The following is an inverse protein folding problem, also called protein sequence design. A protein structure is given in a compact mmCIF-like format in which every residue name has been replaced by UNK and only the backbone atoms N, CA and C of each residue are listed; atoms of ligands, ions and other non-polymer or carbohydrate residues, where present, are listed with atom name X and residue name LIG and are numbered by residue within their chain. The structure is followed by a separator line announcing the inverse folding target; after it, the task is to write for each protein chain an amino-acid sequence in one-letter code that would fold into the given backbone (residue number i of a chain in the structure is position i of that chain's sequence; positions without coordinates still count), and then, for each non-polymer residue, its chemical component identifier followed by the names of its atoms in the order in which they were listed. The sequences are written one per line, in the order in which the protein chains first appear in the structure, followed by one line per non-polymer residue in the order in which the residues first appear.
data_IF_105725143488
#
_entry.id   IF_105725143488
#
_cell.length_a   1.000
_cell.length_b   1.000
_cell.length_c   1.000
_cell.angle_alpha   90.00
_cell.angle_beta   90.00
_cell.angle_gamma   90.00
#
_symmetry.space_group_name_H-M   'P 1'
#
loop_
_entity.id
_entity.type
_entity.pdbx_description
1 polymer ?
#
# COMPACT_ATOMS: atom_id res chain seq x y z
N UNK A 1 58.78 18.46 58.78
CA UNK A 1 59.00 17.23 59.63
C UNK A 1 58.86 16.33 59.38
N UNK A 2 59.60 15.24 59.67
CA UNK A 2 59.90 13.93 59.60
C UNK A 2 59.16 13.01 58.70
N UNK A 3 60.86 12.31 57.97
CA UNK A 3 60.93 11.35 56.98
C UNK A 3 60.44 9.95 57.65
N UNK A 4 59.82 8.95 56.78
CA UNK A 4 60.15 7.98 57.37
C UNK A 4 60.46 6.55 56.34
N UNK A 5 61.53 5.87 56.18
CA UNK A 5 62.06 4.95 55.49
C UNK A 5 61.06 3.99 55.56
N UNK A 6 60.28 3.26 54.88
CA UNK A 6 60.42 1.49 55.05
C UNK A 6 60.59 0.46 53.72
N UNK A 7 61.38 -0.45 53.85
CA UNK A 7 62.03 -1.05 53.32
C UNK A 7 61.54 -2.05 52.17
N UNK A 8 62.59 -2.64 51.26
CA UNK A 8 62.10 -3.04 50.54
C UNK A 8 62.19 -4.81 50.50
N UNK A 9 60.84 -5.08 49.98
CA UNK A 9 60.57 -6.91 49.61
C UNK A 9 60.85 -6.71 48.84
N UNK A 10 61.74 -8.19 48.00
CA UNK A 10 61.58 -8.71 47.15
C UNK A 10 60.24 -9.90 46.49
N UNK A 11 59.68 -9.44 45.87
CA UNK A 11 58.58 -10.49 45.24
C UNK A 11 59.27 -11.41 44.00
N UNK A 12 59.78 -12.32 43.69
CA UNK A 12 59.75 -13.36 43.19
C UNK A 12 58.99 -13.61 42.31
N UNK A 13 58.34 -13.12 41.16
CA UNK A 13 57.50 -13.56 40.23
C UNK A 13 57.32 -14.46 39.33
N UNK A 14 57.29 -15.89 39.76
CA UNK A 14 57.52 -17.49 39.21
C UNK A 14 56.13 -16.58 37.73
N UNK A 15 56.97 -17.01 36.64
CA UNK A 15 56.47 -16.77 35.41
C UNK A 15 55.40 -18.71 35.29
N UNK A 16 54.18 -18.85 35.65
CA UNK A 16 53.65 -19.77 35.09
C UNK A 16 54.21 -20.58 33.96
N UNK A 17 53.68 -21.48 33.09
CA UNK A 17 53.91 -21.25 31.94
C UNK A 17 52.48 -21.13 31.20
N UNK A 18 52.24 -20.47 30.40
CA UNK A 18 51.40 -20.36 29.40
C UNK A 18 50.67 -21.75 28.96
N UNK A 19 49.37 -22.32 29.11
CA UNK A 19 49.17 -23.52 28.37
C UNK A 19 48.63 -22.77 27.26
N UNK A 20 49.00 -23.45 26.25
CA UNK A 20 48.58 -23.83 25.10
C UNK A 20 47.27 -23.36 24.18
N UNK A 21 46.83 -22.44 24.02
CA UNK A 21 45.98 -22.17 23.02
C UNK A 21 45.44 -23.08 22.11
N UNK A 22 44.42 -23.57 22.50
CA UNK A 22 43.75 -24.44 21.68
C UNK A 22 43.54 -23.75 20.25
N UNK A 23 43.95 -24.79 18.87
CA UNK A 23 43.64 -24.57 17.64
C UNK A 23 41.93 -24.14 17.67
N UNK A 24 42.37 -22.90 16.82
CA UNK A 24 40.58 -22.33 16.09
C UNK A 24 40.33 -23.73 15.46
N UNK A 25 38.61 -24.33 15.54
CA UNK A 25 38.34 -24.99 14.64
C UNK A 25 38.55 -24.87 13.59
N UNK A 26 39.00 -24.92 12.09
CA UNK A 26 39.03 -25.00 11.01
C UNK A 26 37.62 -24.23 10.43
N UNK A 27 37.15 -23.16 9.98
CA UNK A 27 36.22 -22.63 9.85
C UNK A 27 35.34 -23.68 8.55
N UNK A 28 34.26 -24.46 9.01
CA UNK A 28 33.76 -25.03 8.04
C UNK A 28 33.29 -24.28 6.97
N UNK A 29 33.91 -24.44 5.83
CA UNK A 29 33.57 -23.99 4.28
C UNK A 29 32.02 -23.81 4.37
N UNK A 30 31.00 -23.24 3.90
CA UNK A 30 30.02 -23.29 3.85
C UNK A 30 29.71 -24.44 2.76
N UNK A 31 29.12 -25.18 3.02
CA UNK A 31 28.76 -26.45 1.83
C UNK A 31 28.36 -26.21 0.93
N UNK A 32 29.09 -26.74 -0.26
CA UNK A 32 29.01 -26.22 -1.77
C UNK A 32 27.68 -26.74 -2.26
N UNK A 33 26.72 -27.24 -1.40
CA UNK A 33 25.21 -27.42 -1.90
C UNK A 33 24.50 -26.07 -2.51
N UNK A 34 24.89 -24.92 -2.05
CA UNK A 34 24.17 -23.82 -2.38
C UNK A 34 24.00 -22.91 -3.84
N UNK A 35 25.71 -23.96 -4.18
CA UNK A 35 26.24 -23.17 -5.83
C UNK A 35 25.20 -23.46 -7.07
N UNK A 36 23.77 -24.36 -6.58
CA UNK A 36 23.30 -24.73 -7.60
C UNK A 36 21.61 -24.13 -7.54
N UNK A 37 21.01 -23.70 -6.83
CA UNK A 37 20.12 -22.69 -6.85
C UNK A 37 20.02 -21.40 -7.70
N UNK A 38 20.00 -21.27 -8.85
CA UNK A 38 19.15 -19.88 -9.70
C UNK A 38 18.97 -18.58 -8.67
N UNK A 39 20.14 -17.71 -8.47
CA UNK A 39 19.50 -16.71 -7.82
C UNK A 39 18.35 -16.08 -7.70
N UNK A 40 17.43 -16.48 -6.58
CA UNK A 40 16.26 -15.45 -6.89
C UNK A 40 16.11 -14.17 -7.27
N UNK A 41 15.26 -14.04 -8.02
CA UNK A 41 14.58 -12.79 -9.02
C UNK A 41 13.84 -12.43 -8.34
N UNK A 42 13.13 -10.82 -8.44
CA UNK A 42 12.47 -10.20 -8.43
C UNK A 42 11.21 -10.40 -8.44
N UNK A 43 11.11 -11.30 -9.86
CA UNK A 43 9.87 -11.67 -10.72
C UNK A 43 9.48 -13.13 -9.61
N UNK A 44 10.52 -13.55 -9.14
CA UNK A 44 10.39 -14.93 -9.06
C UNK A 44 9.65 -14.76 -7.75
N UNK A 45 10.27 -13.89 -6.46
CA UNK A 45 9.80 -13.33 -5.23
C UNK A 45 8.14 -12.81 -5.76
N UNK A 46 8.07 -11.77 -6.63
CA UNK A 46 6.30 -11.74 -6.43
C UNK A 46 5.76 -12.93 -6.56
N UNK A 47 5.90 -13.44 -7.55
CA UNK A 47 5.06 -14.59 -7.57
C UNK A 47 4.54 -16.03 -6.31
N UNK A 48 5.38 -15.50 -5.74
CA UNK A 48 5.22 -15.93 -4.23
C UNK A 48 4.75 -15.08 -3.59
N UNK A 49 4.25 -13.82 -3.84
CA UNK A 49 3.38 -12.60 -2.65
C UNK A 49 2.38 -13.28 -2.18
N UNK A 50 1.96 -14.12 -2.45
CA UNK A 50 0.38 -14.74 -1.69
C UNK A 50 0.69 -15.86 -1.10
N UNK A 51 2.00 -16.60 -1.21
CA UNK A 51 1.86 -17.94 -0.16
C UNK A 51 3.47 -16.99 0.65
N UNK A 52 4.57 -16.70 0.56
CA UNK A 52 5.23 -16.31 1.19
C UNK A 52 5.29 -15.09 1.98
N UNK A 53 5.05 -14.70 3.34
CA UNK A 53 4.64 -13.31 4.02
C UNK A 53 6.01 -12.38 3.65
N UNK A 54 7.02 -12.93 3.31
CA UNK A 54 8.49 -11.81 3.35
C UNK A 54 8.35 -12.06 1.93
N UNK A 55 8.12 -12.12 0.65
CA UNK A 55 8.00 -12.18 -0.50
C UNK A 55 8.19 -10.66 -1.14
N UNK A 56 7.11 -10.08 -0.70
CA UNK A 56 7.03 -8.89 -1.30
C UNK A 56 8.38 -7.80 -1.03
N UNK A 57 8.79 -8.02 0.20
CA UNK A 57 9.76 -7.16 0.45
C UNK A 57 11.34 -7.90 -0.17
N UNK A 58 10.91 -8.66 -0.24
CA UNK A 58 11.91 -9.71 -1.17
C UNK A 58 11.93 -8.88 -2.95
N UNK A 59 10.77 -9.32 -3.08
CA UNK A 59 10.39 -8.70 -4.47
C UNK A 59 10.91 -7.31 -4.76
N UNK A 60 10.63 -6.43 -3.63
CA UNK A 60 11.10 -4.71 -3.82
C UNK A 60 12.46 -4.54 -3.81
N UNK A 61 13.39 -5.19 -3.15
CA UNK A 61 14.86 -5.32 -2.89
C UNK A 61 15.52 -6.15 -3.96
N UNK A 62 14.78 -7.40 -4.81
CA UNK A 62 15.65 -7.60 -5.65
C UNK A 62 15.55 -7.16 -7.33
N UNK A 63 14.23 -6.08 -7.41
CA UNK A 63 13.73 -5.58 -8.40
C UNK A 63 14.67 -4.20 -8.20
N UNK A 64 14.76 -3.53 -6.89
CA UNK A 64 15.75 -2.44 -6.69
C UNK A 64 17.14 -2.90 -7.21
N UNK A 65 17.61 -3.73 -7.29
CA UNK A 65 18.91 -4.47 -7.49
C UNK A 65 18.98 -4.68 -8.93
N UNK A 66 17.90 -5.36 -9.50
CA UNK A 66 18.09 -5.77 -10.75
C UNK A 66 17.92 -4.47 -11.87
N UNK A 67 17.07 -3.00 -11.36
CA UNK A 67 16.92 -2.12 -11.62
C UNK A 67 18.58 -1.04 -11.95
N UNK A 68 19.92 -1.29 -10.44
CA UNK A 68 20.74 -1.01 -10.84
C UNK A 68 21.87 -1.83 -11.58
N UNK A 69 21.25 -2.66 -11.93
CA UNK A 69 22.28 -3.81 -12.45
C UNK A 69 22.24 -3.77 -13.96
N UNK A 70 20.93 -3.59 -14.30
CA UNK A 70 21.09 -4.32 -16.40
C UNK A 70 21.09 -2.74 -16.99
N UNK A 71 21.40 -3.23 -18.30
CA UNK A 71 21.11 -2.24 -19.08
C UNK A 71 19.74 -1.45 -19.58
N UNK A 72 19.08 -2.20 -19.11
CA UNK A 72 17.79 -1.87 -18.94
C UNK A 72 16.53 -2.30 -17.56
N UNK A 73 17.02 -0.82 -17.18
CA UNK A 73 16.19 -0.57 -15.61
C UNK A 73 14.67 -0.81 -15.62
N UNK A 74 14.14 0.11 -16.89
CA UNK A 74 12.83 0.10 -16.87
C UNK A 74 11.35 -0.86 -15.88
N UNK A 75 11.53 -2.38 -16.99
CA UNK A 75 11.27 -3.20 -16.36
C UNK A 75 11.09 -3.63 -14.75
N UNK A 76 12.53 -3.96 -14.31
CA UNK A 76 12.55 -4.04 -12.67
C UNK A 76 12.60 -2.64 -12.13
N UNK A 77 12.17 -1.59 -12.17
CA UNK A 77 11.88 -0.36 -12.04
C UNK A 77 9.81 -0.22 -11.64
N UNK A 78 9.40 -0.90 -13.01
CA UNK A 78 7.85 -1.16 -12.69
C UNK A 78 7.44 -2.02 -12.10
N UNK A 79 8.58 -3.21 -11.92
CA UNK A 79 8.60 -4.62 -10.97
C UNK A 79 8.31 -4.22 -9.24
N UNK A 80 9.25 -3.13 -9.32
CA UNK A 80 9.39 -2.49 -7.62
C UNK A 80 8.66 -1.84 -7.66
N UNK A 81 7.71 -0.77 -8.22
CA UNK A 81 6.34 -0.07 -8.14
C UNK A 81 5.58 -0.96 -7.93
N UNK A 82 5.25 -2.05 -8.75
CA UNK A 82 4.12 -3.17 -8.38
C UNK A 82 3.98 -3.68 -6.83
N UNK A 83 5.50 -3.80 -6.65
CA UNK A 83 5.47 -4.98 -5.53
C UNK A 83 5.00 -3.66 -4.22
N UNK A 84 5.63 -2.21 -4.43
CA UNK A 84 5.28 -0.90 -3.58
C UNK A 84 3.77 -1.30 -3.20
N UNK A 85 3.13 -0.84 -4.50
CA UNK A 85 1.55 -0.49 -4.52
C UNK A 85 0.72 -2.02 -3.93
N UNK A 86 1.17 -3.10 -3.94
CA UNK A 86 0.81 -4.05 -3.22
C UNK A 86 0.94 -4.04 -1.85
N UNK A 87 1.67 -3.85 -1.54
CA UNK A 87 2.32 -3.53 0.22
C UNK A 87 1.51 -2.40 0.68
N UNK A 88 1.32 -1.08 0.17
CA UNK A 88 0.32 0.05 0.43
C UNK A 88 -0.86 -1.10 0.67
N UNK A 89 -1.91 -1.29 -0.32
CA UNK A 89 -3.23 -1.98 -0.50
C UNK A 89 -3.34 -2.85 0.70
N UNK A 90 -1.96 -3.97 1.28
CA UNK A 90 -1.92 -4.40 2.45
C UNK A 90 -2.13 -3.58 3.71
N UNK A 91 -1.27 -2.58 3.60
CA UNK A 91 -1.34 -1.81 4.68
C UNK A 91 -2.45 -0.80 5.21
N UNK A 92 -3.16 -0.38 3.99
CA UNK A 92 -4.66 0.20 4.32
C UNK A 92 -5.60 -1.06 5.24
N UNK A 93 -5.45 -2.67 4.60
CA UNK A 93 -6.42 -3.41 5.03
C UNK A 93 -6.32 -3.79 6.44
N UNK A 94 -4.87 -3.95 6.74
CA UNK A 94 -4.31 -4.13 8.09
C UNK A 94 -3.21 -3.33 8.19
N UNK A 95 -4.02 -2.07 9.27
CA UNK A 95 -2.90 -1.07 9.66
C UNK A 95 -1.97 -1.49 11.02
N UNK A 96 -0.71 -1.66 10.89
CA UNK A 96 0.38 -1.36 11.99
C UNK A 96 1.14 -0.51 11.66
N UNK A 97 0.49 0.53 12.94
CA UNK A 97 1.38 1.70 13.11
C UNK A 97 2.69 1.65 13.52
N UNK A 98 3.66 0.76 14.23
CA UNK A 98 4.71 0.75 14.05
C UNK A 98 5.64 0.21 13.31
N UNK A 99 5.10 -0.41 12.05
CA UNK A 99 5.62 -0.95 11.06
C UNK A 99 5.45 -0.08 9.12
N UNK A 100 4.36 0.95 9.72
CA UNK A 100 4.00 1.08 8.79
C UNK A 100 5.42 2.22 7.71
N UNK A 101 5.11 1.67 6.78
CA UNK A 101 6.66 2.14 5.81
C UNK A 101 5.37 2.71 4.23
N UNK A 102 3.85 3.04 4.52
CA UNK A 102 2.79 3.72 3.71
C UNK A 102 3.48 4.33 2.87
N UNK A 103 3.52 5.34 3.44
CA UNK A 103 4.15 6.79 3.11
C UNK A 103 5.74 6.58 1.85
N UNK A 104 6.53 5.81 2.54
CA UNK A 104 7.62 5.86 1.88
C UNK A 104 7.48 4.87 0.68
N UNK A 105 7.07 4.26 0.73
CA UNK A 105 6.66 2.90 -0.27
C UNK A 105 5.47 4.10 -1.04
N UNK A 106 4.41 4.95 -1.50
CA UNK A 106 3.67 5.73 -1.87
C UNK A 106 4.79 6.13 -2.74
N UNK A 107 5.55 7.28 -2.35
CA UNK A 107 6.88 8.46 -2.56
C UNK A 107 7.91 7.32 -3.84
N UNK A 108 8.29 6.29 -3.07
CA UNK A 108 9.05 5.54 -3.87
C UNK A 108 8.67 4.75 -4.71
N UNK A 109 7.61 4.53 -4.74
CA UNK A 109 6.47 4.12 -5.91
C UNK A 109 6.14 4.60 -7.02
N UNK A 110 5.57 6.08 -6.74
CA UNK A 110 5.60 6.95 -7.56
C UNK A 110 6.78 7.32 -8.43
N UNK A 111 8.05 7.32 -7.55
CA UNK A 111 9.32 7.23 -8.13
C UNK A 111 9.94 6.55 -9.39
N UNK A 112 9.68 4.96 -8.77
CA UNK A 112 10.27 4.14 -9.60
C UNK A 112 9.22 4.10 -10.72
N UNK A 113 7.93 4.16 -11.08
CA UNK A 113 6.80 4.02 -11.79
C UNK A 113 7.02 5.41 -12.71
N UNK A 114 7.59 6.68 -12.42
CA UNK A 114 7.89 7.93 -13.13
C UNK A 114 9.33 7.65 -14.06
N UNK A 115 10.13 6.86 -13.51
CA UNK A 115 11.71 6.61 -14.05
C UNK A 115 11.19 5.08 -15.15
N UNK A 116 10.49 4.13 -14.63
CA UNK A 116 10.00 2.88 -15.79
C UNK A 116 9.24 3.77 -17.26
N UNK A 117 8.47 4.91 -17.28
CA UNK A 117 7.88 5.71 -18.64
C UNK A 117 8.32 5.59 -19.40
N UNK A 118 9.77 5.85 -19.66
CA UNK A 118 10.68 5.59 -20.61
C UNK A 118 11.11 4.14 -21.28
N UNK A 119 10.45 3.14 -20.63
CA UNK A 119 10.53 2.06 -21.40
C UNK A 119 8.91 1.36 -22.48
N UNK A 120 9.77 0.89 -23.61
CA UNK A 120 8.71 0.87 -24.44
C UNK A 120 7.84 -0.43 -24.17
N UNK A 121 6.49 -0.37 -24.51
CA UNK A 121 5.66 -1.51 -23.97
C UNK A 121 5.43 -1.47 -22.95
N UNK A 122 5.78 -0.63 -21.84
CA UNK A 122 5.02 -0.63 -20.63
C UNK A 122 4.53 0.89 -19.99
N UNK A 123 4.47 2.32 -21.18
CA UNK A 123 4.37 3.25 -20.80
C UNK A 123 2.89 3.61 -20.20
N UNK A 124 1.95 2.74 -20.20
CA UNK A 124 0.45 2.94 -19.58
C UNK A 124 0.80 2.37 -18.05
N UNK A 125 1.28 1.26 -18.37
CA UNK A 125 1.15 0.69 -16.80
C UNK A 125 2.01 1.36 -16.07
N UNK A 126 3.38 1.68 -16.05
CA UNK A 126 4.09 2.83 -15.55
C UNK A 126 3.49 4.29 -15.38
N UNK A 127 2.85 4.55 -16.23
CA UNK A 127 1.70 6.08 -15.66
C UNK A 127 1.05 6.15 -14.91
N UNK A 128 0.30 4.59 -15.08
CA UNK A 128 -0.93 4.42 -13.85
C UNK A 128 -0.40 4.33 -12.97
N UNK A 129 0.60 3.59 -12.37
CA UNK A 129 1.13 3.21 -11.10
C UNK A 129 1.75 4.54 -10.55
N UNK A 130 2.38 5.52 -11.07
CA UNK A 130 2.61 6.87 -10.80
C UNK A 130 1.72 7.52 -10.44
N UNK A 131 0.78 7.39 -11.10
CA UNK A 131 -0.85 8.53 -10.94
C UNK A 131 -1.07 8.06 -9.52
N UNK A 132 -1.45 6.12 -9.79
CA UNK A 132 -1.82 5.68 -8.03
C UNK A 132 -1.32 6.26 -7.41
N UNK A 133 0.02 5.93 -6.67
CA UNK A 133 1.49 6.00 -5.75
C UNK A 133 1.64 7.51 -5.86
N UNK A 134 1.12 8.56 -6.54
CA UNK A 134 1.17 9.77 -6.32
C UNK A 134 0.16 10.53 -6.35
N UNK A 135 -1.34 9.98 -6.16
CA UNK A 135 -2.37 9.97 -5.42
C UNK A 135 -2.79 9.57 -3.94
N UNK A 136 -2.22 8.68 -3.50
CA UNK A 136 -2.07 7.78 -2.37
C UNK A 136 -1.00 8.64 -1.41
N UNK A 137 -0.03 9.11 -2.30
CA UNK A 137 1.26 10.11 -0.98
C UNK A 137 0.59 11.43 -0.78
N UNK A 138 -0.17 12.05 -2.38
CA UNK A 138 -0.62 13.42 -2.04
C UNK A 138 -1.42 13.27 -0.84
N UNK A 139 -2.89 12.03 -0.57
CA UNK A 139 -3.71 11.99 0.31
C UNK A 139 -2.77 12.21 1.75
N UNK A 140 -1.78 11.33 2.33
CA UNK A 140 -0.79 11.53 3.10
C UNK A 140 -0.80 12.42 3.46
N UNK A 141 -0.21 13.60 2.93
CA UNK A 141 0.33 14.94 3.29
C UNK A 141 -1.18 15.92 3.38
N UNK A 142 -2.25 15.46 3.10
CA UNK A 142 -3.51 16.19 3.34
C UNK A 142 -3.89 16.68 1.79
N UNK A 143 -5.23 17.05 2.29
CA UNK A 143 -6.07 17.54 0.95
C UNK A 143 -5.25 18.52 0.07
N UNK A 144 -4.64 19.63 0.33
CA UNK A 144 -4.34 20.76 -0.43
C UNK A 144 -2.88 20.02 -1.48
N UNK A 145 -1.66 19.16 -0.72
CA UNK A 145 -1.14 18.52 -2.28
C UNK A 145 -2.11 17.37 -3.57
N UNK A 146 -2.97 17.24 -2.55
CA UNK A 146 -3.71 16.75 -3.66
C UNK A 146 -4.98 17.19 -4.48
N UNK A 147 -5.16 18.45 -4.20
CA UNK A 147 -5.44 19.74 -4.88
C UNK A 147 -4.70 20.12 -6.01
N UNK A 148 -3.70 20.38 -5.15
CA UNK A 148 -2.73 20.88 -6.52
C UNK A 148 -2.07 20.01 -7.86
N UNK A 149 -2.32 18.66 -7.73
CA UNK A 149 -1.85 17.64 -8.42
C UNK A 149 -3.36 17.19 -9.09
N UNK A 150 -4.45 17.30 -8.83
CA UNK A 150 -5.78 16.87 -9.39
C UNK A 150 -5.66 16.90 -10.92
N UNK A 151 -5.17 18.19 -11.47
CA UNK A 151 -5.23 18.08 -13.10
C UNK A 151 -4.18 16.88 -13.41
N UNK A 152 -3.08 16.80 -12.82
CA UNK A 152 -2.04 15.96 -13.72
C UNK A 152 -2.64 14.93 -13.11
N UNK A 153 -3.14 14.19 -12.22
CA UNK A 153 -3.72 13.13 -12.06
C UNK A 153 -4.91 12.79 -12.52
N UNK A 154 -5.88 13.56 -13.08
CA UNK A 154 -6.79 13.49 -13.67
C UNK A 154 -6.50 13.19 -15.47
N UNK A 155 -5.13 14.15 -16.00
CA UNK A 155 -4.80 13.74 -17.29
C UNK A 155 -4.20 12.44 -17.50
N UNK A 156 -3.36 11.93 -16.29
CA UNK A 156 -2.91 10.84 -16.58
C UNK A 156 -3.95 10.01 -16.38
N UNK A 157 -4.76 9.37 -15.32
CA UNK A 157 -5.70 8.30 -15.85
C UNK A 157 -6.46 8.46 -16.74
N UNK A 158 -6.79 9.41 -17.64
CA UNK A 158 -7.72 9.57 -19.06
C UNK A 158 -6.50 9.26 -19.71
N UNK A 159 -5.68 9.76 -19.82
CA UNK A 159 -4.59 9.00 -20.83
C UNK A 159 -4.29 7.51 -20.60
N UNK A 160 -4.52 6.73 -19.74
CA UNK A 160 -4.11 5.42 -19.33
C UNK A 160 -5.53 4.70 -19.82
N UNK A 161 -6.94 5.14 -19.67
CA UNK A 161 -7.55 4.84 -19.80
C UNK A 161 -8.27 4.49 -21.44
N UNK A 162 -7.39 5.77 -22.28
CA UNK A 162 -7.33 5.63 -23.96
C UNK A 162 -6.29 4.56 -24.49
N UNK A 163 -4.95 4.61 -23.60
CA UNK A 163 -4.04 3.69 -24.07
C UNK A 163 -4.36 1.80 -23.74
N UNK A 164 -4.80 1.79 -22.63
CA UNK A 164 -4.83 0.62 -21.95
C UNK A 164 -5.93 0.55 -20.92
N UNK A 165 -7.45 0.65 -21.58
CA UNK A 165 -8.77 0.59 -21.01
C UNK A 165 -9.19 -0.39 -20.10
N UNK A 166 -8.30 -1.33 -19.99
CA UNK A 166 -9.04 -2.96 -19.52
C UNK A 166 -7.43 -3.16 -18.28
N UNK A 167 -6.70 -2.21 -18.58
CA UNK A 167 -5.66 -2.17 -17.50
C UNK A 167 -5.68 -2.22 -15.86
N UNK A 168 -5.75 -3.22 -14.75
CA UNK A 168 -6.17 -3.50 -13.84
C UNK A 168 -7.29 -3.54 -13.46
N UNK A 169 -8.03 -3.91 -14.38
CA UNK A 169 -9.10 -4.62 -13.91
C UNK A 169 -10.44 -2.89 -14.41
N UNK A 170 -10.15 -2.07 -15.62
CA UNK A 170 -10.77 -0.80 -15.25
C UNK A 170 -10.10 0.12 -14.43
N UNK A 171 -8.78 -0.31 -13.85
CA UNK A 171 -8.19 0.71 -13.41
C UNK A 171 -8.28 2.29 -13.23
N UNK A 172 -7.89 2.83 -14.40
CA UNK A 172 -7.62 4.23 -14.57
C UNK A 172 -9.40 4.69 -14.12
N UNK A 173 -10.73 4.03 -14.75
CA UNK A 173 -12.02 4.70 -14.73
C UNK A 173 -12.22 4.78 -12.73
N UNK A 174 -11.49 3.53 -11.85
CA UNK A 174 -12.30 3.44 -10.65
C UNK A 174 -10.93 4.41 -9.88
N UNK A 175 -10.27 4.70 -10.35
CA UNK A 175 -8.99 5.88 -9.55
C UNK A 175 -9.65 7.28 -10.22
N UNK A 176 -9.87 7.62 -10.71
CA UNK A 176 -11.31 8.84 -11.24
C UNK A 176 -11.98 8.86 -11.22
N UNK A 177 -13.27 8.02 -10.84
CA UNK A 177 -14.02 8.05 -9.77
C UNK A 177 -13.82 7.73 -8.05
N UNK A 178 -12.59 7.68 -7.62
CA UNK A 178 -12.23 7.88 -6.61
C UNK A 178 -11.89 8.97 -6.51
N UNK A 179 -10.72 9.87 -7.27
CA UNK A 179 -10.29 10.63 -7.64
C UNK A 179 -11.38 12.05 -7.23
N UNK A 180 -12.34 11.91 -7.83
CA UNK A 180 -13.61 13.01 -7.79
C UNK A 180 -14.49 13.18 -6.38
N UNK A 181 -14.15 11.94 -6.18
CA UNK A 181 -15.48 11.44 -4.82
C UNK A 181 -14.36 11.92 -3.66
N UNK A 182 -13.15 12.18 -3.53
CA UNK A 182 -12.03 12.47 -2.58
C UNK A 182 -12.25 13.94 -2.24
N UNK A 183 -12.34 14.72 -3.42
CA UNK A 183 -12.03 15.94 -3.63
C UNK A 183 -13.46 16.74 -3.27
N UNK A 184 -13.70 18.23 -2.56
CA UNK A 184 -14.43 18.70 -2.33
C UNK A 184 -14.91 18.90 -3.31
N UNK A 185 -16.54 20.14 -3.25
CA UNK A 185 -16.98 20.62 -4.48
C UNK A 185 -15.96 21.52 -4.93
N UNK A 186 -15.56 22.85 -4.34
CA UNK A 186 -14.88 23.81 -4.94
C UNK A 186 -13.14 23.50 -5.12
N UNK A 187 -12.95 22.44 -4.73
CA UNK A 187 -11.55 21.84 -5.62
C UNK A 187 -11.69 21.30 -6.78
N UNK A 188 -13.21 21.02 -7.12
CA UNK A 188 -13.05 20.22 -8.16
C UNK A 188 -13.93 18.70 -8.40
N UNK A 189 -14.20 18.47 -6.71
CA UNK A 189 -15.05 17.02 -6.69
C UNK A 189 -16.33 17.05 -7.07
N UNK A 190 -17.02 16.26 -7.47
CA UNK A 190 -18.34 15.99 -8.05
C UNK A 190 -18.54 14.30 -7.95
N UNK A 191 -19.56 14.08 -7.59
CA UNK A 191 -20.32 12.88 -7.06
C UNK A 191 -20.91 12.06 -7.67
N UNK A 192 -21.19 12.91 -8.66
CA UNK A 192 -21.83 12.36 -9.84
C UNK A 192 -21.18 11.71 -11.02
N UNK A 193 -20.16 12.76 -11.05
CA UNK A 193 -18.66 11.75 -12.10
C UNK A 193 -17.99 10.98 -11.71
N UNK A 194 -17.70 11.12 -10.01
CA UNK A 194 -17.09 10.21 -9.16
C UNK A 194 -18.36 8.70 -9.37
N UNK A 195 -19.47 9.07 -9.54
CA UNK A 195 -20.60 7.63 -9.93
C UNK A 195 -20.63 7.30 -11.55
N UNK A 196 -20.29 8.29 -12.15
CA UNK A 196 -20.05 7.75 -13.50
C UNK A 196 -18.96 7.10 -13.84
N UNK A 197 -17.90 7.03 -13.40
CA UNK A 197 -16.78 6.82 -13.91
C UNK A 197 -16.52 5.33 -13.05
N UNK A 198 -17.56 5.14 -11.78
CA UNK A 198 -17.16 3.86 -10.96
C UNK A 198 -17.92 2.96 -11.64
N UNK A 199 -19.03 3.67 -12.17
CA UNK A 199 -20.18 2.71 -12.48
C UNK A 199 -19.34 2.19 -14.02
N UNK A 200 -18.95 2.78 -15.07
CA UNK A 200 -18.45 2.52 -16.24
C UNK A 200 -17.06 1.37 -15.97
N UNK A 201 -16.43 1.48 -14.70
CA UNK A 201 -15.39 0.92 -13.90
C UNK A 201 -16.04 -0.91 -13.68
N UNK A 202 -17.37 -1.22 -12.90
CA UNK A 202 -17.82 -2.29 -12.74
C UNK A 202 -18.48 -3.08 -14.03
N UNK A 203 -18.98 -1.81 -14.89
CA UNK A 203 -19.65 -2.74 -16.48
C UNK A 203 -18.06 -3.32 -17.01
N UNK A 204 -17.07 -2.21 -17.21
CA UNK A 204 -16.25 -3.12 -17.27
C UNK A 204 -15.20 -3.75 -17.36
N UNK A 205 -15.34 -4.26 -16.08
CA UNK A 205 -14.75 -5.02 -15.41
C UNK A 205 -15.69 -5.53 -13.99
N UNK A 206 -16.88 -6.20 -14.49
CA UNK A 206 -17.78 -6.62 -13.42
C UNK A 206 -17.30 -8.06 -12.46
N UNK A 207 -15.91 -8.61 -12.75
CA UNK A 207 -15.59 -9.32 -12.37
C UNK A 207 -14.29 -8.97 -11.07
N UNK A 208 -13.96 -8.04 -10.93
CA UNK A 208 -12.85 -6.83 -10.59
C UNK A 208 -13.80 -6.52 -9.03
N UNK A 209 -13.36 -7.14 -7.83
CA UNK A 209 -13.95 -6.70 -6.69
C UNK A 209 -13.92 -5.36 -6.17
N UNK A 210 -12.68 -4.94 -6.49
CA UNK A 210 -12.28 -3.66 -6.10
C UNK A 210 -12.90 -2.33 -6.86
N UNK A 211 -13.46 -2.64 -7.98
CA UNK A 211 -14.53 -1.83 -8.34
C UNK A 211 -15.96 -1.38 -7.88
N UNK A 212 -16.48 -2.68 -6.84
CA UNK A 212 -17.57 -2.75 -6.27
C UNK A 212 -17.05 -2.08 -4.76
N UNK A 213 -16.02 -2.50 -4.74
CA UNK A 213 -15.74 -1.58 -2.99
C UNK A 213 -15.40 -0.52 -3.40
N UNK A 214 -14.62 0.03 -3.93
CA UNK A 214 -14.66 1.51 -4.47
C UNK A 214 -16.16 2.23 -4.48
N UNK A 215 -16.82 1.61 -5.47
CA UNK A 215 -17.99 2.35 -5.56
C UNK A 215 -19.37 3.13 -4.16
N UNK A 216 -18.75 1.31 -3.42
CA UNK A 216 -20.00 1.48 -2.24
C UNK A 216 -18.71 2.50 -1.23
N UNK A 217 -18.07 2.22 -1.18
CA UNK A 217 -17.29 3.12 -0.03
C UNK A 217 -17.49 5.11 -0.68
N UNK A 218 -17.08 5.15 -1.57
CA UNK A 218 -16.36 6.62 -2.24
C UNK A 218 -17.79 7.00 -2.70
N UNK A 219 -18.69 6.28 -3.18
CA UNK A 219 -20.38 7.29 -3.99
C UNK A 219 -21.04 6.59 -2.87
N UNK A 220 -21.64 5.57 -2.72
CA UNK A 220 -22.68 4.79 -1.58
C UNK A 220 -22.90 5.62 -0.37
N UNK A 221 -21.80 5.53 -0.03
CA UNK A 221 -22.06 6.01 1.88
C UNK A 221 -22.47 7.56 1.54
N UNK A 222 -21.52 8.19 0.69
CA UNK A 222 -21.78 9.94 0.43
C UNK A 222 -22.91 10.11 -0.19
N UNK A 223 -23.64 9.38 -1.08
CA UNK A 223 -24.60 9.69 -1.30
C UNK A 223 -26.07 9.02 -0.11
N UNK A 224 -25.81 8.53 0.88
CA UNK A 224 -26.43 7.67 1.67
C UNK A 224 -27.76 6.60 0.94
N UNK A 225 -26.88 6.13 -0.34
CA UNK A 225 -27.78 5.13 -0.86
C UNK A 225 -27.07 3.76 0.02
N UNK A 226 -27.91 3.36 0.50
CA UNK A 226 -27.54 2.09 1.28
C UNK A 226 -28.05 0.68 0.48
N UNK A 227 -28.77 0.95 -0.57
CA UNK A 227 -29.13 -0.08 -1.63
C UNK A 227 -28.05 -0.20 -2.37
N UNK A 228 -27.12 0.92 -3.12
CA UNK A 228 -26.36 0.17 -3.77
C UNK A 228 -24.92 0.16 -2.98
N UNK A 229 -24.85 0.48 -1.70
CA UNK A 229 -23.97 -0.15 -1.09
C UNK A 229 -24.03 -1.48 -0.68
N UNK A 230 -25.06 -1.64 -0.50
CA UNK A 230 -24.86 -3.51 -0.36
C UNK A 230 -25.29 -4.27 -1.42
N UNK A 231 -25.54 -3.61 -2.30
CA UNK A 231 -25.52 -5.05 -3.52
C UNK A 231 -23.84 -5.01 -4.10
N UNK A 232 -23.32 -3.84 -4.09
CA UNK A 232 -21.79 -3.98 -4.61
C UNK A 232 -20.74 -4.75 -3.56
N UNK A 233 -21.06 -4.20 -2.01
CA UNK A 233 -20.18 -4.48 -1.31
C UNK A 233 -20.52 -6.51 -1.15
N UNK A 234 -21.72 -6.48 -1.13
CA UNK A 234 -22.05 -8.65 -1.45
C UNK A 234 -21.42 -8.87 -2.21
N UNK A 235 -21.54 -8.35 -3.45
CA UNK A 235 -20.76 -9.01 -4.99
C UNK A 235 -19.01 -9.16 -4.41
N UNK A 236 -18.45 -7.83 -3.75
CA UNK A 236 -16.91 -8.41 -3.66
C UNK A 236 -17.05 -9.15 -2.74
N UNK A 237 -17.40 -9.20 -1.41
CA UNK A 237 -17.51 -10.16 -0.78
C UNK A 237 -17.48 -11.80 -0.88
N UNK A 238 -17.95 -11.96 -2.10
CA UNK A 238 -18.44 -13.41 -2.29
C UNK A 238 -16.80 -13.52 -3.62
N UNK A 239 -15.97 -12.66 -3.53
CA UNK A 239 -14.89 -12.66 -4.67
C UNK A 239 -13.85 -13.74 -4.33
N UNK A 240 -12.76 -14.07 -5.47
CA UNK A 240 -11.68 -14.56 -5.03
C UNK A 240 -10.66 -13.60 -4.81
N UNK A 241 -10.64 -11.96 -4.61
CA UNK A 241 -9.93 -11.31 -4.43
C UNK A 241 -10.09 -11.45 -2.81
N UNK A 242 -9.30 -12.33 -1.97
CA UNK A 242 -9.00 -12.01 -0.43
C UNK A 242 -8.77 -10.98 0.31
N UNK A 243 -8.02 -9.84 -0.50
CA UNK A 243 -8.07 -8.36 0.14
C UNK A 243 -9.19 -7.84 -0.43
N UNK A 244 -10.21 -7.59 -1.31
CA UNK A 244 -11.19 -6.75 -1.83
C UNK A 244 -12.18 -7.28 -1.29
N UNK A 245 -12.73 -8.85 -0.63
CA UNK A 245 -13.48 -9.30 -0.02
C UNK A 245 -13.32 -9.25 1.34
N UNK A 246 -12.49 -8.94 1.40
CA UNK A 246 -12.01 -8.94 3.56
C UNK A 246 -12.77 -7.53 3.50
N UNK A 247 -12.15 -6.20 2.46
CA UNK A 247 -12.38 -5.07 2.39
C UNK A 247 -14.15 -5.14 2.86
N UNK A 248 -14.41 -5.82 1.68
CA UNK A 248 -16.40 -5.77 1.65
C UNK A 248 -17.00 -5.49 3.06
N UNK A 249 -16.21 -6.94 3.43
CA UNK A 249 -16.79 -7.44 4.89
C UNK A 249 -17.24 -6.63 5.69
N UNK A 250 -15.40 -5.75 6.33
CA UNK A 250 -15.38 -4.41 7.02
C UNK A 250 -16.33 -3.59 6.85
N UNK A 251 -16.25 -3.07 5.55
CA UNK A 251 -17.51 -2.23 5.09
C UNK A 251 -18.87 -2.71 5.31
N UNK A 252 -19.72 -3.87 5.43
CA UNK A 252 -20.66 -4.51 5.56
C UNK A 252 -21.02 -4.31 7.10
N UNK A 253 -20.00 -4.95 8.13
CA UNK A 253 -19.82 -4.94 9.10
C UNK A 253 -20.46 -3.50 9.88
N UNK A 254 -19.69 -2.40 8.94
CA UNK A 254 -20.17 -0.76 9.56
C UNK A 254 -20.83 0.05 9.14
N UNK A 255 -21.93 -0.95 8.84
CA UNK A 255 -23.11 -0.26 7.47
C UNK A 255 -23.73 0.65 8.54
N UNK A 256 -24.44 -0.02 9.98
CA UNK A 256 -25.34 1.14 11.02
C UNK A 256 -24.26 2.34 11.31
N UNK A 257 -23.13 2.48 11.59
CA UNK A 257 -21.99 3.28 11.46
C UNK A 257 -22.23 4.84 10.41
N UNK A 258 -22.20 3.97 9.28
CA UNK A 258 -21.93 4.66 8.15
C UNK A 258 -23.34 5.45 7.83
N UNK A 259 -24.47 4.71 7.95
CA UNK A 259 -25.74 5.10 7.50
C UNK A 259 -26.83 5.67 8.42
N UNK A 260 -26.13 5.48 9.11
CA UNK A 260 -27.39 5.53 10.91
C UNK A 260 -27.96 4.22 11.39
N UNK A 261 -28.58 4.09 12.25
CA UNK A 261 -29.20 3.10 12.71
C UNK A 261 -30.70 3.50 12.30
N UNK A 262 -31.33 2.60 12.08
CA UNK A 262 -33.05 2.65 12.32
C UNK A 262 -33.39 3.72 12.89
N UNK A 263 -33.67 5.19 12.47
CA UNK A 263 -34.06 6.40 13.44
C UNK A 263 -34.92 5.59 14.43
N UNK A 264 -34.29 5.78 15.67
CA UNK A 264 -34.40 5.21 17.15
C UNK A 264 -35.51 6.39 16.97
N UNK A 265 -36.95 5.99 17.09
CA UNK A 265 -37.97 6.70 17.23
C UNK A 265 -37.50 8.02 18.15
N UNK A 266 -37.12 9.71 17.91
CA UNK A 266 -37.03 10.33 18.92
C UNK A 266 -38.18 10.32 19.46
N UNK A 267 -37.46 9.60 20.93
CA UNK A 267 -38.28 9.92 22.52
C UNK A 267 -38.67 11.43 22.26
N UNK A 268 -39.88 11.45 22.58
CA UNK A 268 -40.30 12.78 22.68
C UNK A 268 -39.57 13.27 24.21
N UNK A 269 -38.83 14.18 23.91
CA UNK A 269 -38.13 15.19 24.77
C UNK A 269 -38.95 14.79 26.54
N UNK A 270 -38.74 14.69 27.30
CA UNK A 270 -39.82 14.89 28.43
C UNK A 270 -39.49 16.25 29.01
N UNK A 271 -40.70 17.46 29.03
CA UNK A 271 -40.73 18.35 29.41
C UNK A 271 -41.04 19.53 28.88
N UNK A 272 -41.59 18.92 27.50
CA UNK A 272 -41.89 20.38 26.41
C UNK A 272 -42.95 21.32 27.43
N UNK A 273 -42.94 22.56 26.84
CA UNK A 273 -43.70 23.51 28.04
C UNK A 273 -45.89 23.12 27.75
N UNK A 274 -46.04 22.89 29.21
CA UNK A 274 -47.64 22.78 29.51
C UNK A 274 -48.00 24.19 28.91
N UNK A 275 -48.65 24.17 27.98
CA UNK A 275 -49.89 25.42 27.65
C UNK A 275 -50.47 25.36 29.19
N UNK A 276 -50.37 26.82 30.24
CA UNK A 276 -51.55 26.82 30.80
C UNK A 276 -52.67 27.09 30.85
N UNK A 277 -53.81 27.13 31.20
CA UNK A 277 -55.27 27.27 30.90
C UNK A 277 -55.51 28.35 31.04
#
# INVERSE_FOLDING_TARGET
MAAALCAAAGCHSQKRPSAPIPARPAAVAPAAADARRPAETGQLAWEKRDSDPGALDRAVSLFEAEARRGPDPAPALLGAARARRLRIARAEQYPDPEASTMGADAQECAADAHRARAGAGIEAEALYLWAVCSAIWSRMQGFTPLIERRGELTAAFLRVAQLAPDLDGAGAERELGALYAALPAYAGGDLEEARRYLLAAVQRAPEDARNHVVLARAVAVKAQDRALFREHLMVAAKSGDALAAAQARALLERERELFGGPAEAAQPIPGGPQKLP
#
